data_IF_653749619827
#
_entry.id   IF_653749619827
#
_cell.length_a   1.000
_cell.length_b   1.000
_cell.length_c   1.000
_cell.angle_alpha   90.00
_cell.angle_beta   90.00
_cell.angle_gamma   90.00
#
_symmetry.space_group_name_H-M   'P 1'
#
loop_
_entity.id
_entity.type
_entity.pdbx_description
1 polymer ?
#
# COMPACT_ATOMS: atom_id res chain seq x y z
N UNK A 1 38.68 26.74 -45.96
CA UNK A 1 37.24 26.04 -46.43
C UNK A 1 36.11 26.42 -46.49
N UNK A 2 35.00 27.71 -47.03
CA UNK A 2 33.81 27.61 -45.99
C UNK A 2 33.08 26.37 -46.50
N UNK A 3 32.64 25.61 -46.02
CA UNK A 3 31.35 24.99 -46.05
C UNK A 3 30.06 25.45 -47.09
N UNK A 4 29.52 24.88 -47.67
CA UNK A 4 28.29 25.60 -48.82
C UNK A 4 27.01 25.40 -48.21
N UNK A 5 25.83 26.13 -47.94
CA UNK A 5 24.96 26.05 -47.59
C UNK A 5 24.42 25.07 -47.65
N UNK A 6 24.25 24.44 -48.56
CA UNK A 6 23.77 22.93 -48.21
C UNK A 6 24.04 21.89 -47.43
N UNK A 7 25.61 21.86 -47.27
CA UNK A 7 26.04 20.82 -46.27
C UNK A 7 25.49 21.57 -44.84
N UNK A 8 25.62 22.54 -44.58
CA UNK A 8 25.07 22.94 -43.38
C UNK A 8 23.92 22.37 -43.18
N UNK A 9 23.16 22.49 -43.87
CA UNK A 9 21.55 22.25 -44.06
C UNK A 9 21.19 20.84 -43.69
N UNK A 10 22.09 20.02 -44.51
CA UNK A 10 22.30 18.51 -44.06
C UNK A 10 22.80 18.20 -43.20
N UNK A 11 24.00 18.83 -42.67
CA UNK A 11 24.25 18.77 -41.29
C UNK A 11 23.32 18.91 -40.02
N UNK A 12 22.60 19.68 -40.01
CA UNK A 12 21.30 20.74 -38.97
C UNK A 12 20.12 19.46 -39.29
N UNK A 13 19.71 19.08 -40.24
CA UNK A 13 18.97 18.02 -40.47
C UNK A 13 19.36 16.65 -40.32
N UNK A 14 20.28 16.27 -40.20
CA UNK A 14 20.82 14.92 -40.07
C UNK A 14 20.67 15.16 -38.08
N UNK A 15 21.26 15.99 -37.59
CA UNK A 15 21.20 16.12 -36.31
C UNK A 15 20.17 16.46 -35.54
N UNK A 16 18.95 17.06 -35.83
CA UNK A 16 17.70 16.88 -35.86
C UNK A 16 17.35 15.79 -35.63
N UNK A 17 16.94 15.21 -36.43
CA UNK A 17 16.77 13.88 -36.88
C UNK A 17 17.36 12.30 -36.07
N UNK A 18 18.51 13.14 -35.51
CA UNK A 18 19.17 11.67 -34.65
C UNK A 18 19.03 12.41 -33.07
N UNK A 19 18.77 13.37 -32.84
CA UNK A 19 18.62 13.84 -31.21
C UNK A 19 16.57 13.34 -31.44
N UNK A 20 15.93 13.58 -32.30
CA UNK A 20 14.40 12.91 -32.45
C UNK A 20 14.30 11.68 -32.11
N UNK A 21 15.42 10.66 -32.94
CA UNK A 21 15.05 8.97 -32.80
C UNK A 21 16.09 9.11 -31.12
N UNK A 22 16.83 9.61 -30.09
CA UNK A 22 17.28 9.49 -29.10
C UNK A 22 16.22 9.68 -28.27
N UNK A 23 15.31 10.67 -28.28
CA UNK A 23 14.31 11.14 -27.80
C UNK A 23 13.17 10.09 -27.73
N UNK A 24 12.62 9.66 -29.22
CA UNK A 24 12.14 8.36 -29.10
C UNK A 24 12.75 7.20 -28.42
N UNK A 25 13.61 6.34 -28.59
CA UNK A 25 14.35 5.48 -27.84
C UNK A 25 14.38 5.64 -26.30
N UNK A 26 14.63 6.89 -25.53
CA UNK A 26 14.72 6.89 -24.97
C UNK A 26 13.12 6.82 -23.96
N UNK A 27 12.00 7.32 -24.53
CA UNK A 27 10.48 7.51 -24.11
C UNK A 27 10.30 6.37 -24.02
N UNK A 28 10.77 5.00 -25.23
CA UNK A 28 10.20 3.44 -25.27
C UNK A 28 11.20 2.55 -24.47
N UNK A 29 12.10 3.20 -23.98
CA UNK A 29 12.75 2.49 -22.68
C UNK A 29 12.34 2.95 -21.84
N UNK A 30 11.94 4.29 -21.20
CA UNK A 30 11.01 4.62 -20.07
C UNK A 30 9.52 3.97 -20.17
N UNK A 31 8.80 3.61 -21.39
CA UNK A 31 7.58 2.98 -21.22
C UNK A 31 7.57 1.87 -20.62
N UNK A 32 9.12 1.09 -21.13
CA UNK A 32 9.43 -0.41 -21.17
C UNK A 32 9.87 -0.61 -19.99
N UNK A 33 10.71 0.12 -19.09
CA UNK A 33 10.73 0.07 -17.65
C UNK A 33 9.71 0.69 -17.02
N UNK A 34 8.66 1.58 -16.99
CA UNK A 34 7.99 1.85 -16.29
C UNK A 34 6.66 0.53 -16.42
N UNK A 35 6.75 -0.45 -17.15
CA UNK A 35 6.25 -2.03 -16.78
C UNK A 35 6.20 -2.09 -15.02
N UNK A 36 5.50 -1.60 -14.42
CA UNK A 36 5.24 -1.80 -12.96
C UNK A 36 6.01 -3.16 -12.44
N UNK A 37 7.02 -3.59 -11.53
CA UNK A 37 7.25 -4.32 -11.04
C UNK A 37 5.85 -4.95 -10.15
N UNK A 38 4.89 -5.64 -10.82
CA UNK A 38 3.56 -5.97 -10.22
C UNK A 38 3.99 -7.14 -10.52
N UNK A 39 3.96 -8.47 -9.38
CA UNK A 39 3.88 -9.91 -9.81
C UNK A 39 2.93 -10.14 -10.78
N UNK A 40 3.15 -11.06 -11.28
CA UNK A 40 2.24 -11.37 -12.49
C UNK A 40 1.08 -11.80 -11.71
N UNK A 41 0.18 -11.52 -12.13
CA UNK A 41 -1.29 -12.08 -11.26
C UNK A 41 -1.16 -13.49 -11.68
N UNK A 42 -1.20 -14.31 -10.53
CA UNK A 42 -1.78 -15.92 -10.90
C UNK A 42 -2.92 -16.44 -11.96
N UNK A 43 -2.65 -16.90 -12.57
CA UNK A 43 -3.79 -17.70 -13.25
C UNK A 43 -5.28 -17.82 -12.83
N UNK A 44 -4.91 -18.44 -11.69
CA UNK A 44 -6.67 -18.70 -10.71
C UNK A 44 -6.54 -17.26 -10.13
N UNK A 45 -5.95 -16.47 -9.98
CA UNK A 45 -6.64 -14.95 -9.42
C UNK A 45 -7.78 -14.64 -10.01
N UNK A 46 -8.58 -14.05 -9.03
CA UNK A 46 -9.78 -13.30 -9.81
C UNK A 46 -9.75 -11.91 -9.60
N UNK A 47 -8.93 -11.57 -8.20
CA UNK A 47 -8.67 -9.92 -7.72
C UNK A 47 -7.01 -9.78 -7.67
N UNK A 48 -7.01 -8.61 -7.70
CA UNK A 48 -5.69 -7.99 -7.56
C UNK A 48 -5.83 -7.29 -6.35
N UNK A 49 -5.46 -7.13 -5.59
CA UNK A 49 -5.45 -6.18 -4.18
C UNK A 49 -3.46 -5.33 -4.03
N UNK A 50 -3.72 -4.23 -3.60
CA UNK A 50 -2.72 -3.42 -2.85
C UNK A 50 -2.59 -3.60 -0.99
N UNK A 51 -1.37 -3.64 -0.74
CA UNK A 51 -1.29 -3.35 0.63
C UNK A 51 -0.26 -2.04 0.74
N UNK A 52 -1.11 -1.20 1.64
CA UNK A 52 -0.86 0.63 1.92
C UNK A 52 -0.51 0.64 2.98
N UNK A 53 0.61 1.71 3.32
CA UNK A 53 0.83 1.84 4.42
C UNK A 53 1.41 3.37 4.67
N UNK A 54 1.57 3.95 5.94
CA UNK A 54 2.28 5.19 5.86
C UNK A 54 3.95 4.94 4.91
N UNK A 55 4.57 3.62 4.62
CA UNK A 55 5.50 3.62 4.19
C UNK A 55 5.74 3.96 2.32
N UNK A 56 4.32 4.36 1.74
CA UNK A 56 4.22 4.23 0.55
C UNK A 56 4.07 5.77 0.26
N UNK A 57 3.93 6.84 1.37
CA UNK A 57 3.63 8.01 1.79
C UNK A 57 2.07 8.34 0.58
N UNK A 58 2.02 9.58 0.39
CA UNK A 58 0.69 10.40 0.19
C UNK A 58 0.19 9.39 -1.32
N UNK A 59 -0.64 8.35 -1.39
CA UNK A 59 -1.16 7.66 -2.34
C UNK A 59 -2.12 8.81 -3.03
N UNK A 60 -2.09 8.69 -4.32
CA UNK A 60 -3.05 9.66 -5.44
C UNK A 60 -3.86 8.12 -5.82
N UNK A 61 -4.90 7.97 -4.82
CA UNK A 61 -5.99 7.14 -5.04
C UNK A 61 -6.89 7.08 -6.80
N UNK A 62 -7.15 8.50 -7.12
CA UNK A 62 -7.51 8.60 -8.35
C UNK A 62 -7.33 7.69 -9.67
N UNK A 63 -5.17 7.95 -9.22
CA UNK A 63 -4.83 6.83 -10.38
C UNK A 63 -5.07 6.16 -10.05
N UNK A 64 -4.65 5.35 -9.03
CA UNK A 64 -5.13 4.19 -8.47
C UNK A 64 -6.60 3.18 -9.12
N UNK A 65 -7.42 4.09 -9.04
CA UNK A 65 -9.00 3.66 -9.52
C UNK A 65 -8.91 3.60 -11.01
N UNK A 66 -8.16 4.68 -11.40
CA UNK A 66 -8.40 5.17 -13.06
C UNK A 66 -7.28 3.76 -13.78
N UNK A 67 -6.36 3.49 -13.42
CA UNK A 67 -5.37 2.30 -13.85
C UNK A 67 -5.88 0.89 -14.17
N UNK A 68 -7.11 0.54 -12.91
CA UNK A 68 -7.22 -0.22 -13.17
C UNK A 68 -5.82 -1.70 -12.46
N UNK A 69 -4.77 -0.87 -11.81
CA UNK A 69 -4.32 -2.18 -11.10
C UNK A 69 -4.22 -2.89 -10.21
N UNK A 70 -5.72 -2.33 -9.55
CA UNK A 70 -6.23 -3.08 -8.19
C UNK A 70 -7.43 -2.84 -7.91
N UNK A 71 -7.93 -3.85 -7.19
CA UNK A 71 -9.63 -4.36 -7.54
C UNK A 71 -9.58 -3.95 -6.07
N UNK A 72 -9.22 -4.15 -5.10
CA UNK A 72 -9.11 -3.27 -3.44
C UNK A 72 -7.53 -3.04 -3.12
N UNK A 73 -7.76 -2.64 -1.84
CA UNK A 73 -6.91 -2.27 -0.89
C UNK A 73 -7.17 -2.90 0.30
N UNK A 74 -6.24 -3.48 1.22
CA UNK A 74 -5.72 -3.51 2.82
C UNK A 74 -4.67 -2.49 3.14
N UNK A 75 -5.49 -2.05 4.07
CA UNK A 75 -4.43 -0.51 4.44
C UNK A 75 -4.46 -0.68 6.02
N UNK A 76 -2.94 -0.46 6.60
CA UNK A 76 -2.80 -0.51 7.57
C UNK A 76 -3.27 0.49 8.48
N UNK A 77 -3.94 0.56 9.72
CA UNK A 77 -4.36 1.44 10.41
C UNK A 77 -3.39 1.54 11.30
N UNK A 78 -2.78 0.99 11.77
CA UNK A 78 -1.76 1.70 12.74
C UNK A 78 -0.97 0.67 13.20
N UNK A 79 -0.34 0.54 14.70
CA UNK A 79 0.44 -0.60 15.26
C UNK A 79 0.77 -0.72 16.32
N UNK A 80 0.80 -1.68 16.72
CA UNK A 80 1.22 -1.88 18.79
C UNK A 80 -0.03 -1.17 19.20
N UNK A 81 -0.20 -0.76 20.51
CA UNK A 81 -0.91 -1.33 21.64
C UNK A 81 -1.49 0.62 21.15
N UNK A 82 -2.79 0.85 21.86
CA UNK A 82 -3.71 1.86 21.74
C UNK A 82 -2.97 3.06 22.14
N UNK A 83 -2.84 3.65 21.27
CA UNK A 83 -1.85 5.03 21.53
C UNK A 83 -1.61 5.92 20.11
N UNK A 84 -2.30 6.78 19.89
CA UNK A 84 -2.44 7.94 18.80
C UNK A 84 -1.10 8.02 18.16
N UNK A 85 -0.02 8.36 18.91
CA UNK A 85 0.99 8.30 18.03
C UNK A 85 1.24 7.05 17.02
N UNK A 86 0.41 5.54 17.19
CA UNK A 86 0.75 4.12 16.84
C UNK A 86 -0.11 4.55 15.74
N UNK A 87 -0.75 5.62 15.30
CA UNK A 87 -2.12 5.38 14.44
C UNK A 87 -1.06 5.59 13.29
N UNK A 88 -1.34 4.92 11.66
CA UNK A 88 -0.67 5.29 10.61
C UNK A 88 -1.26 6.26 10.19
N UNK A 89 -0.19 7.03 10.27
CA UNK A 89 -0.18 8.84 9.46
C UNK A 89 -1.35 8.62 8.19
N UNK A 90 -1.17 7.69 7.29
CA UNK A 90 -2.20 8.22 6.36
C UNK A 90 -3.65 7.70 6.24
N UNK A 91 -3.70 6.83 7.24
CA UNK A 91 -4.97 5.97 7.74
C UNK A 91 -6.37 6.73 7.35
N UNK A 92 -6.63 7.47 8.25
CA UNK A 92 -7.83 8.35 7.70
C UNK A 92 -8.53 9.03 6.17
N UNK A 93 -6.60 9.78 5.62
CA UNK A 93 -6.52 9.76 4.30
C UNK A 93 -7.02 8.82 3.22
N UNK A 94 -6.53 7.34 3.26
CA UNK A 94 -6.38 6.46 2.49
C UNK A 94 -7.61 5.58 2.34
N UNK A 95 -8.03 5.58 3.94
CA UNK A 95 -9.64 5.02 4.15
C UNK A 95 -10.91 6.14 3.76
N UNK A 96 -10.41 7.33 3.59
CA UNK A 96 -11.69 8.17 3.11
C UNK A 96 -11.86 8.32 1.68
N UNK A 97 -10.57 8.04 1.36
CA UNK A 97 -10.18 8.34 -0.47
C UNK A 97 -10.67 7.38 -1.06
N UNK A 98 -10.57 5.82 -0.29
CA UNK A 98 -11.49 4.33 -0.79
C UNK A 98 -13.08 4.49 -0.64
N UNK A 99 -13.28 5.26 0.28
CA UNK A 99 -14.66 5.05 0.38
C UNK A 99 -15.04 6.53 -0.66
N UNK A 100 -14.62 7.36 -0.64
CA UNK A 100 -15.07 8.70 -1.76
C UNK A 100 -15.24 7.65 -2.75
N UNK A 101 -13.89 7.32 -3.45
CA UNK A 101 -13.80 6.35 -4.62
C UNK A 101 -14.53 5.10 -5.01
N UNK A 102 -15.60 4.69 -4.28
CA UNK A 102 -15.74 3.49 -4.24
C UNK A 102 -14.83 2.10 -4.26
N UNK A 103 -13.70 2.11 -3.72
CA UNK A 103 -12.11 1.06 -3.85
C UNK A 103 -12.95 0.17 -2.60
N UNK A 104 -12.78 -1.00 -2.83
CA UNK A 104 -13.46 -1.76 -1.72
C UNK A 104 -11.90 -1.74 -0.93
N UNK A 105 -12.25 -1.82 0.50
CA UNK A 105 -10.90 -1.68 1.27
C UNK A 105 -11.29 -2.67 2.12
N UNK A 106 -9.85 -3.37 3.01
CA UNK A 106 -10.08 -3.63 4.28
C UNK A 106 -8.68 -3.07 5.25
N UNK A 107 -8.36 -3.92 6.20
CA UNK A 107 -7.45 -2.99 6.74
C UNK A 107 -6.51 -3.64 8.13
N UNK A 108 -5.32 -3.79 8.07
CA UNK A 108 -4.50 -4.21 8.70
C UNK A 108 -3.79 -3.40 10.28
N UNK A 109 -4.12 -3.78 11.55
CA UNK A 109 -2.76 -3.63 12.53
C UNK A 109 -1.62 -4.28 12.47
N UNK A 110 -0.09 -3.94 12.74
CA UNK A 110 0.75 -4.44 12.56
C UNK A 110 1.08 -4.74 13.89
N UNK A 111 1.07 -5.79 14.56
CA UNK A 111 1.20 -6.48 15.75
C UNK A 111 2.67 -6.34 16.06
N UNK A 112 2.79 -6.41 17.68
CA UNK A 112 3.94 -6.15 18.32
C UNK A 112 3.43 -6.79 19.69
N UNK A 113 2.42 -7.36 19.70
CA UNK A 113 1.66 -7.40 21.01
C UNK A 113 2.54 -9.03 21.35
N UNK A 114 3.20 -9.11 22.65
CA UNK A 114 3.56 -9.99 23.24
C UNK A 114 3.53 -10.86 24.55
N UNK A 115 2.05 -10.19 24.85
CA UNK A 115 1.28 -10.38 25.72
C UNK A 115 -0.40 -10.45 25.89
N UNK A 116 -0.60 -11.10 26.39
CA UNK A 116 -2.30 -11.23 26.21
C UNK A 116 -2.91 -9.37 26.46
N UNK A 117 -2.63 -8.85 27.51
CA UNK A 117 -2.73 -7.29 27.88
C UNK A 117 -2.51 -6.64 26.60
N UNK A 118 -1.26 -6.16 26.13
CA UNK A 118 -0.61 -5.72 24.69
C UNK A 118 -1.63 -5.84 23.22
N UNK A 119 -1.81 -7.56 23.25
CA UNK A 119 -3.03 -8.11 22.49
C UNK A 119 -4.56 -7.33 22.16
N UNK A 120 -5.16 -7.23 23.87
CA UNK A 120 -6.05 -6.34 24.02
C UNK A 120 -6.34 -5.05 23.68
N UNK A 121 -4.89 -4.55 24.24
CA UNK A 121 -4.89 -2.77 23.87
C UNK A 121 -4.54 -2.75 22.22
N UNK A 122 -3.93 -3.97 21.48
CA UNK A 122 -3.90 -3.59 20.06
C UNK A 122 -5.30 -3.83 19.64
N UNK A 123 -6.53 -4.65 19.97
CA UNK A 123 -7.64 -4.81 19.31
C UNK A 123 -9.00 -3.54 19.43
N UNK A 124 -8.20 -2.94 20.86
CA UNK A 124 -8.93 -1.55 20.84
C UNK A 124 -8.40 -0.81 20.58
N UNK A 125 -7.20 -0.52 20.00
CA UNK A 125 -6.80 0.52 19.16
C UNK A 125 -7.28 0.36 17.87
N UNK A 126 -7.73 -0.66 16.49
CA UNK A 126 -8.35 -0.52 15.72
C UNK A 126 -9.98 -0.81 16.03
N UNK A 127 -10.02 -1.13 17.09
CA UNK A 127 -12.09 -0.94 17.22
C UNK A 127 -12.38 0.59 17.47
N UNK A 128 -10.53 1.73 18.13
CA UNK A 128 -10.79 3.02 18.15
C UNK A 128 -10.65 3.55 16.51
N UNK A 129 -10.38 3.13 15.71
CA UNK A 129 -9.82 3.46 14.33
C UNK A 129 -11.03 3.00 13.46
N UNK A 130 -11.59 2.25 13.20
CA UNK A 130 -12.41 1.87 12.70
C UNK A 130 -13.88 2.67 12.90
N UNK A 131 -14.06 3.14 14.00
CA UNK A 131 -15.67 3.91 13.96
C UNK A 131 -15.75 4.95 12.94
N UNK A 132 -17.18 4.98 12.51
CA UNK A 132 -17.71 5.60 11.15
C UNK A 132 -17.45 4.89 10.04
N UNK A 133 -16.17 3.64 9.81
CA UNK A 133 -15.77 3.73 8.52
C UNK A 133 -16.20 2.43 8.35
N UNK A 134 -16.49 2.00 7.05
CA UNK A 134 -17.26 0.73 5.88
C UNK A 134 -16.08 -0.09 5.04
N UNK A 135 -16.04 -0.64 6.08
CA UNK A 135 -14.45 -2.00 6.05
C UNK A 135 -15.85 -3.01 4.57
N UNK A 136 -15.20 -2.95 3.32
CA UNK A 136 -15.42 -4.11 2.49
C UNK A 136 -15.02 -5.46 2.65
N UNK A 137 -13.48 -5.43 3.16
CA UNK A 137 -12.64 -6.76 3.25
C UNK A 137 -12.05 -6.87 4.88
N UNK A 138 -11.97 -7.81 5.31
CA UNK A 138 -11.58 -8.15 6.96
C UNK A 138 -10.88 -7.27 7.51
N UNK A 139 -10.74 -7.25 8.53
CA UNK A 139 -9.47 -6.93 9.57
C UNK A 139 -8.48 -7.72 9.77
N UNK A 140 -7.46 -7.64 9.20
CA UNK A 140 -6.36 -8.52 9.28
C UNK A 140 -5.41 -7.98 10.95
N UNK A 141 -4.62 -9.03 11.51
CA UNK A 141 -3.39 -9.07 12.57
C UNK A 141 -2.51 -9.44 12.12
N UNK A 142 -1.34 -8.42 11.65
CA UNK A 142 -0.36 -8.71 11.06
C UNK A 142 0.98 -9.04 12.20
N UNK A 143 1.32 -10.35 12.12
CA UNK A 143 2.04 -11.13 13.22
C UNK A 143 3.08 -11.62 12.43
N UNK A 144 4.26 -10.78 12.50
CA UNK A 144 5.78 -11.28 12.11
C UNK A 144 6.48 -12.01 12.89
N UNK A 145 6.94 -13.24 13.20
CA UNK A 145 7.91 -13.77 14.01
C UNK A 145 8.72 -13.52 14.12
N UNK A 146 9.42 -13.31 15.09
CA UNK A 146 11.16 -12.51 15.27
C UNK A 146 10.79 -10.57 15.11
N UNK A 147 9.99 -10.31 15.48
CA UNK A 147 9.82 -8.77 15.31
C UNK A 147 9.14 -8.82 16.62
N UNK A 148 10.13 -8.28 17.55
CA UNK A 148 9.57 -7.97 19.59
C UNK A 148 9.77 -6.93 19.25
N UNK A 149 9.20 -5.30 18.87
CA UNK A 149 8.93 -4.21 19.09
C UNK A 149 9.26 -4.09 20.81
N UNK A 150 8.85 -4.65 21.38
CA UNK A 150 8.80 -4.55 22.86
C UNK A 150 9.97 -4.85 23.92
N UNK A 151 10.82 -5.89 22.75
CA UNK A 151 12.47 -6.48 23.41
C UNK A 151 11.85 -7.73 25.22
N UNK A 152 10.63 -8.31 24.90
CA UNK A 152 10.14 -8.81 26.17
C UNK A 152 9.95 -10.49 25.14
N UNK A 153 9.82 -11.49 26.67
CA UNK A 153 9.86 -12.86 25.87
C UNK A 153 8.49 -13.23 25.56
N UNK A 154 7.89 -13.28 24.52
CA UNK A 154 6.72 -13.70 24.50
C UNK A 154 5.87 -14.50 25.56
N UNK A 155 4.95 -14.27 25.81
CA UNK A 155 3.79 -15.29 26.71
C UNK A 155 2.94 -15.90 25.32
N UNK A 156 2.15 -17.10 26.31
CA UNK A 156 1.88 -18.18 24.79
C UNK A 156 1.13 -17.40 23.69
N UNK A 157 2.12 -17.55 22.09
CA UNK A 157 1.05 -16.72 21.23
C UNK A 157 -0.33 -17.68 20.90
N UNK A 158 -0.86 -18.69 21.54
CA UNK A 158 -1.97 -19.55 21.36
C UNK A 158 -2.84 -18.21 22.41
N UNK A 159 -3.15 -18.01 23.86
CA UNK A 159 -3.76 -17.30 23.89
C UNK A 159 -3.46 -15.85 23.75
N UNK A 160 -2.50 -15.25 22.95
CA UNK A 160 -2.73 -13.90 22.68
C UNK A 160 -3.91 -14.12 21.34
N UNK A 161 -3.39 -15.07 19.99
CA UNK A 161 -4.62 -15.11 19.29
C UNK A 161 -5.69 -15.71 19.73
N UNK A 162 -6.23 -16.45 20.79
CA UNK A 162 -7.72 -16.67 21.34
C UNK A 162 -8.31 -15.33 22.20
N UNK A 163 -7.61 -14.54 22.65
CA UNK A 163 -7.99 -13.04 23.35
C UNK A 163 -8.77 -11.98 22.03
N UNK A 164 -7.57 -12.02 21.18
CA UNK A 164 -7.88 -11.38 19.48
C UNK A 164 -9.51 -12.11 18.99
N UNK A 165 -9.50 -12.91 18.53
CA UNK A 165 -10.67 -13.87 18.43
C UNK A 165 -12.16 -13.39 19.13
N UNK A 166 -12.18 -13.39 20.41
CA UNK A 166 -12.99 -12.71 21.43
C UNK A 166 -13.25 -11.09 21.33
N UNK A 167 -12.73 -10.42 20.90
CA UNK A 167 -12.85 -8.61 21.06
C UNK A 167 -13.24 -8.42 19.59
N UNK A 168 -13.48 -9.15 18.20
CA UNK A 168 -14.04 -9.10 17.10
C UNK A 168 -15.16 -10.02 16.94
N UNK A 169 -15.53 -10.36 18.04
CA UNK A 169 -16.90 -10.65 17.89
C UNK A 169 -17.85 -9.65 18.00
N UNK A 170 -18.83 -9.37 17.55
CA UNK A 170 -20.18 -8.61 17.97
C UNK A 170 -20.68 -9.61 18.75
N UNK A 171 -20.82 -9.22 19.63
CA UNK A 171 -21.90 -9.76 20.68
C UNK A 171 -22.95 -9.45 19.90
N UNK A 172 -23.94 -10.69 19.94
CA UNK A 172 -24.90 -10.89 19.40
C UNK A 172 -25.97 -10.71 20.55
N UNK A 173 -26.94 -9.53 20.68
CA UNK A 173 -28.06 -9.65 21.10
C UNK A 173 -29.23 -9.98 20.55
#
# INVERSE_FOLDING_TARGET
MKMKRSEKLGMFTGLVVGVLLLLISVFMIFQTTCKVWGAEKPANATQQGIDVSSHQGKINWEQVKNSALADYAIIRCGYGVNQTDKDDKYWDYNSSECERLGIPYGTYLYSGADTTAKAKSEAEHVVRLLQGKNLTYPIYYDMEAGFNIYNEEPEDWLDIELSLIHISEPTRH
#
